data_IF_257075092087
#
_entry.id   IF_257075092087
#
_cell.length_a   1.000
_cell.length_b   1.000
_cell.length_c   1.000
_cell.angle_alpha   90.00
_cell.angle_beta   90.00
_cell.angle_gamma   90.00
#
_symmetry.space_group_name_H-M   'P 1'
#
loop_
_entity.id
_entity.type
_entity.pdbx_description
1 polymer ?
#
# COMPACT_ATOMS: atom_id res chain seq x y z
N UNK A 1 6.31 26.75 26.86
CA UNK A 1 5.39 27.07 25.72
C UNK A 1 5.70 28.42 24.94
N UNK A 2 5.84 28.49 23.32
CA UNK A 2 6.11 29.16 22.72
C UNK A 2 5.71 30.42 22.75
N UNK A 3 5.89 32.06 23.25
CA UNK A 3 5.03 33.02 24.19
C UNK A 3 4.03 33.43 22.93
N UNK A 4 4.38 34.33 21.70
CA UNK A 4 3.87 34.74 20.45
C UNK A 4 2.75 33.54 19.79
N UNK A 5 1.58 34.19 20.03
CA UNK A 5 0.38 33.42 19.22
C UNK A 5 0.81 33.02 17.98
N UNK A 6 1.21 31.93 17.19
CA UNK A 6 2.45 31.33 16.63
C UNK A 6 1.44 29.80 16.24
N UNK A 7 1.61 29.82 14.73
CA UNK A 7 0.99 28.42 14.75
C UNK A 7 1.81 27.18 15.52
N UNK A 8 3.14 27.36 15.77
CA UNK A 8 3.64 26.73 16.87
C UNK A 8 2.92 26.54 17.82
N UNK A 9 2.49 27.57 18.58
CA UNK A 9 1.72 27.38 19.58
C UNK A 9 0.43 26.61 20.10
N UNK A 10 -0.57 27.52 18.48
CA UNK A 10 -1.54 26.16 18.23
C UNK A 10 -1.32 24.60 18.04
N UNK A 11 -0.18 24.36 17.57
CA UNK A 11 0.47 22.87 17.26
C UNK A 11 0.59 22.21 19.04
N UNK A 12 1.22 22.87 19.89
CA UNK A 12 1.50 22.88 21.33
C UNK A 12 0.52 21.99 22.22
N UNK A 13 -0.96 23.37 21.87
CA UNK A 13 -1.88 22.91 22.38
C UNK A 13 -2.68 21.94 21.82
N UNK A 14 -2.61 21.59 20.86
CA UNK A 14 -3.01 20.36 20.24
C UNK A 14 -2.31 19.24 20.66
N UNK A 15 -1.05 19.16 21.00
CA UNK A 15 -0.37 18.60 20.58
C UNK A 15 -0.47 17.75 22.34
N UNK A 16 -0.56 18.43 23.41
CA UNK A 16 -0.60 18.28 24.59
C UNK A 16 -1.75 17.72 25.44
N UNK A 17 -2.91 17.99 24.75
CA UNK A 17 -4.23 17.38 24.87
C UNK A 17 -5.27 18.21 25.98
N UNK A 18 -4.50 19.07 26.95
CA UNK A 18 -4.86 19.51 27.97
C UNK A 18 -5.87 20.74 27.36
N UNK A 19 -7.33 20.77 28.05
CA UNK A 19 -8.22 21.50 27.87
C UNK A 19 -7.74 22.84 28.96
N UNK A 20 -7.14 22.65 29.98
CA UNK A 20 -7.08 24.04 31.04
C UNK A 20 -5.89 25.07 30.51
N UNK A 21 -4.89 24.25 29.31
CA UNK A 21 -3.60 25.05 29.01
C UNK A 21 -3.80 26.39 29.02
N UNK A 22 -5.04 27.38 28.11
CA UNK A 22 -5.34 28.11 27.42
C UNK A 22 -5.67 29.26 28.77
N UNK A 23 -6.30 27.94 30.15
CA UNK A 23 -6.25 29.36 31.31
C UNK A 23 -4.81 29.74 31.73
N UNK A 24 -3.78 28.78 31.90
CA UNK A 24 -2.53 29.06 32.17
C UNK A 24 -1.94 30.42 31.68
N UNK A 25 -1.66 31.63 32.46
CA UNK A 25 -0.52 32.52 32.06
C UNK A 25 0.65 32.03 31.43
N UNK A 26 1.43 31.12 32.17
CA UNK A 26 2.60 30.47 31.67
C UNK A 26 2.48 29.41 32.10
N UNK A 27 2.64 28.20 30.46
CA UNK A 27 2.85 26.61 30.30
C UNK A 27 4.18 26.75 30.08
N UNK A 28 4.65 25.47 31.35
CA UNK A 28 5.92 25.33 31.31
C UNK A 28 5.69 23.50 30.92
N UNK A 29 6.64 23.16 29.81
CA UNK A 29 6.71 21.44 29.30
C UNK A 29 7.60 21.18 29.28
N UNK A 30 8.18 20.18 30.17
CA UNK A 30 9.15 19.35 30.46
C UNK A 30 9.77 18.65 29.48
N UNK A 31 11.14 18.64 28.76
CA UNK A 31 11.68 18.23 27.81
C UNK A 31 11.39 16.53 27.35
N UNK A 32 11.27 16.02 28.61
CA UNK A 32 10.61 15.14 28.64
C UNK A 32 9.48 14.04 27.79
N UNK A 33 9.28 15.37 26.84
CA UNK A 33 7.60 15.37 26.24
C UNK A 33 8.16 15.35 24.60
N UNK A 34 9.23 15.88 24.24
CA UNK A 34 9.79 16.06 23.01
C UNK A 34 10.75 15.11 22.83
N UNK A 35 11.60 14.75 21.31
CA UNK A 35 11.88 13.38 21.20
C UNK A 35 13.46 14.21 21.69
N UNK A 36 14.38 13.30 21.61
CA UNK A 36 16.09 13.60 21.90
C UNK A 36 16.65 14.32 20.57
N UNK A 37 16.00 14.17 19.48
CA UNK A 37 16.25 14.79 18.07
C UNK A 37 15.70 16.45 18.07
N UNK A 38 14.76 16.54 19.34
CA UNK A 38 14.05 17.82 18.77
C UNK A 38 14.83 18.86 20.17
N UNK A 39 16.13 18.36 20.78
CA UNK A 39 16.36 18.90 21.57
C UNK A 39 18.04 19.21 21.17
N UNK A 40 17.96 20.41 21.18
CA UNK A 40 19.66 20.70 21.01
C UNK A 40 20.29 20.47 22.35
N UNK A 41 21.50 19.34 22.82
CA UNK A 41 22.42 19.18 23.52
C UNK A 41 23.92 20.25 23.35
N UNK A 42 24.06 20.48 22.51
CA UNK A 42 25.36 20.64 21.99
C UNK A 42 25.19 22.61 21.35
N UNK A 43 26.35 22.97 21.89
CA UNK A 43 26.48 24.51 20.96
C UNK A 43 27.49 24.18 19.35
N UNK A 44 27.49 24.42 18.45
CA UNK A 44 28.57 24.34 17.33
C UNK A 44 28.90 26.25 17.61
N UNK A 45 30.35 25.92 17.70
CA UNK A 45 31.36 27.22 17.62
C UNK A 45 31.95 26.57 16.45
N UNK A 46 32.21 27.53 15.53
CA UNK A 46 33.36 27.38 14.64
C UNK A 46 34.89 27.67 14.82
N UNK A 47 35.22 26.65 14.33
CA UNK A 47 36.84 27.09 15.23
C UNK A 47 37.49 28.13 13.95
N UNK A 48 38.50 28.24 13.90
CA UNK A 48 39.20 29.34 13.01
C UNK A 48 39.47 28.96 11.47
N UNK A 49 39.73 27.47 11.96
CA UNK A 49 39.87 26.50 10.32
C UNK A 49 39.24 26.00 9.48
N UNK A 50 37.64 27.03 9.89
CA UNK A 50 36.45 26.47 8.96
C UNK A 50 35.49 24.77 9.81
N UNK A 51 36.16 24.26 10.96
CA UNK A 51 35.80 23.29 11.67
C UNK A 51 34.43 23.99 12.73
N UNK A 52 33.57 22.80 13.02
CA UNK A 52 32.93 23.60 14.23
C UNK A 52 33.15 22.16 14.94
N UNK A 53 33.80 22.77 16.76
CA UNK A 53 33.73 22.23 18.02
C UNK A 53 32.12 22.30 18.61
N UNK A 54 31.88 20.62 19.57
CA UNK A 54 30.45 20.93 19.68
C UNK A 54 30.45 21.10 21.45
N UNK A 55 30.33 21.68 22.05
CA UNK A 55 30.46 22.00 23.65
C UNK A 55 29.03 21.85 24.55
N UNK A 56 29.15 21.48 25.21
CA UNK A 56 27.80 20.80 25.89
C UNK A 56 27.04 22.05 26.17
N UNK A 57 25.70 22.36 26.10
CA UNK A 57 25.02 23.67 26.84
C UNK A 57 24.24 23.33 28.09
N UNK A 58 24.82 24.46 28.96
CA UNK A 58 24.46 24.92 30.17
C UNK A 58 22.46 24.71 30.07
N UNK A 59 22.35 25.39 29.31
CA UNK A 59 20.62 25.01 29.66
C UNK A 59 20.47 24.36 27.66
N UNK A 60 19.73 23.59 27.92
CA UNK A 60 19.12 22.90 26.89
C UNK A 60 18.02 23.87 26.07
N UNK A 61 18.06 24.02 24.73
CA UNK A 61 17.47 24.66 24.07
C UNK A 61 16.48 23.64 22.98
N UNK A 62 15.37 24.29 22.80
CA UNK A 62 14.31 23.01 21.63
C UNK A 62 15.00 23.22 20.15
N UNK A 63 14.96 22.45 19.33
CA UNK A 63 15.02 23.37 17.90
C UNK A 63 14.05 23.71 17.41
N UNK A 64 14.09 25.10 16.25
CA UNK A 64 13.21 25.81 16.16
C UNK A 64 11.82 25.01 15.20
N UNK A 65 10.77 25.10 15.86
CA UNK A 65 9.49 24.35 14.95
C UNK A 65 9.57 23.07 16.12
N UNK A 66 10.46 22.62 16.99
CA UNK A 66 9.75 21.51 17.83
C UNK A 66 8.74 21.53 18.57
N UNK A 67 7.74 20.16 18.45
CA UNK A 67 6.37 19.90 19.00
C UNK A 67 6.37 18.68 19.83
N UNK A 68 5.56 19.05 21.36
CA UNK A 68 5.78 17.75 22.23
C UNK A 68 5.08 16.46 21.13
N UNK A 69 5.58 15.42 21.66
CA UNK A 69 4.84 14.23 21.09
C UNK A 69 5.52 13.34 22.09
N UNK A 70 5.67 13.44 22.87
CA UNK A 70 5.74 12.25 24.51
C UNK A 70 4.88 12.92 25.23
N UNK A 71 4.06 11.57 25.79
CA UNK A 71 3.03 12.31 26.76
C UNK A 71 2.78 10.90 27.93
N UNK A 72 4.20 10.91 28.61
CA UNK A 72 4.50 10.23 29.69
C UNK A 72 3.32 10.23 30.72
N UNK A 73 2.50 8.94 30.86
CA UNK A 73 1.59 8.89 31.72
C UNK A 73 0.18 8.47 30.81
N UNK A 74 0.16 9.17 29.85
CA UNK A 74 -0.95 8.44 29.19
C UNK A 74 -0.91 7.61 28.20
N UNK A 75 -2.06 6.94 27.48
CA UNK A 75 -1.97 5.82 26.77
C UNK A 75 -0.78 5.92 25.27
N UNK A 76 -0.38 4.93 25.10
CA UNK A 76 1.03 4.99 24.48
C UNK A 76 0.37 5.77 22.92
N UNK A 77 -0.75 5.67 22.38
CA UNK A 77 -1.68 6.34 21.01
C UNK A 77 -1.58 7.50 21.05
N UNK A 78 -1.16 7.94 22.20
CA UNK A 78 -1.16 9.88 22.90
C UNK A 78 0.09 10.38 21.61
N UNK A 79 0.64 9.62 22.11
CA UNK A 79 2.35 10.15 22.40
C UNK A 79 2.43 9.53 20.53
N UNK A 80 2.93 10.66 19.81
CA UNK A 80 3.40 10.36 18.45
C UNK A 80 4.77 9.87 18.95
N UNK A 81 5.09 8.90 18.63
CA UNK A 81 6.45 7.49 17.89
C UNK A 81 6.66 7.77 16.75
N UNK A 82 7.46 8.27 15.73
CA UNK A 82 7.79 7.93 14.19
C UNK A 82 7.05 6.47 13.98
N UNK A 83 6.16 6.05 14.71
CA UNK A 83 5.41 4.98 13.65
C UNK A 83 5.19 5.46 12.55
N UNK A 84 5.91 5.25 11.61
CA UNK A 84 5.48 5.43 9.79
C UNK A 84 4.11 6.31 9.71
N UNK A 85 4.42 7.71 9.35
CA UNK A 85 3.36 7.87 8.55
C UNK A 85 2.70 7.23 7.26
N UNK A 86 1.84 5.99 7.43
CA UNK A 86 1.50 5.35 6.19
C UNK A 86 0.78 6.25 4.98
N UNK A 87 1.68 7.43 4.86
CA UNK A 87 1.79 8.38 3.67
C UNK A 87 0.88 7.74 2.66
N UNK A 88 0.00 9.16 2.09
CA UNK A 88 -1.05 8.22 0.74
C UNK A 88 -0.88 7.79 -0.19
N UNK A 89 0.91 8.16 -0.21
CA UNK A 89 1.66 7.57 -1.24
C UNK A 89 2.00 5.69 -1.20
N UNK A 90 2.12 5.64 -0.47
CA UNK A 90 2.49 4.20 0.03
C UNK A 90 0.68 3.58 -0.57
N UNK A 91 0.03 4.01 -0.26
CA UNK A 91 -1.54 3.28 -0.81
C UNK A 91 -1.33 3.36 -2.24
N UNK A 92 -1.00 5.10 -2.83
CA UNK A 92 -1.16 4.52 -4.17
C UNK A 92 -0.13 3.49 -4.41
N UNK A 93 0.66 3.29 -4.42
CA UNK A 93 2.12 2.59 -4.94
C UNK A 93 1.35 0.87 -4.36
N UNK A 94 0.78 0.43 -3.83
CA UNK A 94 0.16 -0.76 -3.26
C UNK A 94 -1.17 -0.95 -3.99
N UNK A 95 -2.01 -0.21 -4.51
CA UNK A 95 -3.04 -0.18 -5.38
C UNK A 95 -2.18 -0.72 -7.26
N UNK A 96 -1.38 0.39 -7.41
CA UNK A 96 -0.67 0.06 -8.57
C UNK A 96 0.08 -0.77 -8.76
N UNK A 97 0.57 -1.47 -7.55
CA UNK A 97 1.14 -2.75 -7.63
C UNK A 97 0.10 -3.79 -7.94
N UNK A 98 -0.51 -4.10 -6.80
CA UNK A 98 -1.84 -4.59 -7.35
C UNK A 98 -2.99 -4.87 -8.74
N UNK A 99 -2.65 -3.38 -9.31
CA UNK A 99 -3.28 -3.59 -10.80
C UNK A 99 -2.75 -4.10 -11.43
N UNK A 100 -1.39 -3.71 -11.19
CA UNK A 100 -0.09 -4.26 -12.72
C UNK A 100 -0.19 -5.89 -12.56
N UNK A 101 -0.44 -6.30 -11.32
CA UNK A 101 -0.61 -7.86 -11.11
C UNK A 101 -2.08 -8.32 -11.59
N UNK A 102 -2.78 -7.93 -11.70
CA UNK A 102 -4.57 -8.00 -12.35
C UNK A 102 -3.96 -8.30 -13.73
N UNK A 103 -3.56 -7.42 -14.43
CA UNK A 103 -3.44 -7.11 -15.45
C UNK A 103 -2.49 -8.43 -15.98
N UNK A 104 -1.24 -8.49 -15.44
CA UNK A 104 -0.34 -9.05 -16.23
C UNK A 104 -0.79 -10.85 -15.96
N UNK A 105 -1.62 -11.42 -15.07
CA UNK A 105 -2.76 -12.44 -14.75
C UNK A 105 -3.76 -12.66 -16.15
N UNK A 106 -4.22 -11.23 -16.34
CA UNK A 106 -5.24 -11.23 -17.32
C UNK A 106 -4.69 -11.88 -18.93
N UNK A 107 -3.76 -10.99 -18.87
CA UNK A 107 -3.07 -11.14 -20.27
C UNK A 107 -2.06 -12.62 -20.41
N UNK A 108 -1.78 -13.69 -19.01
CA UNK A 108 -1.20 -14.95 -19.46
C UNK A 108 -2.45 -15.67 -19.76
N UNK A 109 -3.85 -15.06 -19.05
CA UNK A 109 -4.68 -16.54 -18.93
C UNK A 109 -5.06 -16.35 -20.54
N UNK A 110 -5.41 -14.98 -21.01
CA UNK A 110 -5.96 -15.04 -22.54
C UNK A 110 -4.84 -15.44 -22.99
N UNK A 111 -3.60 -15.46 -22.95
CA UNK A 111 -2.34 -15.94 -23.90
C UNK A 111 -2.86 -17.58 -24.25
N UNK A 112 -2.88 -18.07 -23.06
CA UNK A 112 -2.88 -19.40 -22.72
C UNK A 112 -4.40 -20.23 -23.32
N UNK A 113 -5.06 -19.46 -22.52
CA UNK A 113 -6.38 -19.55 -23.75
C UNK A 113 -6.64 -19.54 -25.08
N UNK A 114 -6.07 -18.75 -25.92
CA UNK A 114 -5.64 -18.42 -27.28
C UNK A 114 -4.84 -20.02 -28.29
N UNK A 115 -4.05 -20.13 -26.91
CA UNK A 115 -2.83 -21.26 -27.39
C UNK A 115 -3.69 -22.75 -27.27
N UNK A 116 -4.50 -22.82 -26.51
CA UNK A 116 -5.45 -23.79 -26.33
C UNK A 116 -6.27 -24.14 -27.64
N UNK A 117 -7.15 -23.25 -28.68
CA UNK A 117 -7.92 -23.73 -29.25
C UNK A 117 -7.38 -23.19 -30.70
N UNK A 118 -6.12 -22.90 -30.75
CA UNK A 118 -5.70 -22.81 -31.79
C UNK A 118 -5.27 -24.61 -32.30
N UNK A 119 -5.72 -24.94 -33.54
CA UNK A 119 -5.09 -26.32 -34.27
C UNK A 119 -4.56 -25.58 -35.70
N UNK A 120 -3.32 -26.18 -35.42
CA UNK A 120 -2.03 -26.23 -36.17
C UNK A 120 -2.16 -27.73 -37.45
N UNK A 121 -2.60 -28.47 -37.49
CA UNK A 121 -2.94 -29.81 -38.21
C UNK A 121 -3.83 -30.94 -37.90
N UNK A 122 -4.09 -31.74 -38.48
CA UNK A 122 -5.02 -32.13 -37.89
C UNK A 122 -4.73 -33.79 -36.97
N UNK A 123 -3.09 -34.04 -36.62
CA UNK A 123 -3.14 -35.12 -35.70
C UNK A 123 -3.42 -33.66 -34.11
N UNK A 124 -3.01 -32.77 -33.93
CA UNK A 124 -3.34 -31.69 -32.93
C UNK A 124 -4.82 -31.55 -32.57
N UNK A 125 -5.53 -31.63 -33.57
CA UNK A 125 -7.23 -32.00 -33.81
C UNK A 125 -7.44 -33.07 -32.99
N UNK A 126 -7.14 -34.33 -33.68
CA UNK A 126 -7.69 -35.74 -33.11
C UNK A 126 -7.14 -35.68 -31.43
N UNK A 127 -5.20 -34.97 -31.30
CA UNK A 127 -5.42 -35.32 -29.42
C UNK A 127 -6.08 -34.24 -28.58
N UNK A 128 -6.72 -33.44 -29.12
CA UNK A 128 -7.52 -32.61 -28.94
C UNK A 128 -8.95 -32.67 -28.22
N UNK A 129 -9.51 -33.54 -29.39
CA UNK A 129 -10.67 -33.88 -29.40
C UNK A 129 -11.22 -34.99 -28.06
N UNK A 130 -9.93 -36.23 -28.24
CA UNK A 130 -10.18 -37.30 -27.59
C UNK A 130 -10.54 -36.57 -25.84
N UNK A 131 -10.31 -35.74 -25.79
CA UNK A 131 -10.09 -35.37 -24.17
C UNK A 131 -11.70 -34.94 -24.17
N UNK A 132 -12.31 -34.41 -25.31
CA UNK A 132 -13.88 -33.69 -25.21
C UNK A 132 -14.99 -34.80 -25.01
N UNK A 133 -15.31 -34.40 -23.72
CA UNK A 133 -16.86 -35.81 -23.43
C UNK A 133 -17.62 -34.79 -24.24
N UNK A 134 -17.93 -35.19 -25.21
CA UNK A 134 -19.14 -34.67 -25.69
C UNK A 134 -20.41 -35.00 -24.96
N UNK A 135 -21.19 -33.70 -24.91
CA UNK A 135 -23.01 -33.54 -24.73
C UNK A 135 -23.54 -35.11 -25.55
N UNK A 136 -24.22 -35.38 -24.49
CA UNK A 136 -25.67 -36.91 -24.97
C UNK A 136 -26.18 -36.50 -26.40
N UNK A 137 -26.15 -35.23 -26.58
CA UNK A 137 -26.94 -34.60 -27.50
C UNK A 137 -26.56 -34.09 -29.29
N UNK A 138 -25.01 -34.72 -28.80
CA UNK A 138 -24.42 -35.17 -30.25
C UNK A 138 -24.51 -36.28 -31.26
N UNK A 139 -24.78 -35.81 -32.22
CA UNK A 139 -25.11 -36.96 -32.91
C UNK A 139 -23.30 -37.20 -33.86
N UNK A 140 -23.05 -38.62 -33.27
CA UNK A 140 -21.72 -39.37 -34.08
C UNK A 140 -21.59 -40.17 -35.04
N UNK A 141 -21.34 -39.80 -36.22
CA UNK A 141 -21.47 -40.93 -37.61
C UNK A 141 -20.09 -41.44 -37.76
N UNK A 142 -20.65 -42.93 -37.60
CA UNK A 142 -19.23 -43.18 -38.27
C UNK A 142 -19.39 -43.87 -39.67
N UNK A 143 -18.14 -43.92 -40.56
CA UNK A 143 -18.66 -45.04 -41.74
C UNK A 143 -18.03 -45.15 -41.98
N UNK A 144 -17.93 -46.71 -42.38
CA UNK A 144 -17.80 -48.59 -42.39
C UNK A 144 -16.46 -48.21 -43.49
N UNK A 145 -15.99 -46.96 -44.25
CA UNK A 145 -14.65 -46.69 -44.92
C UNK A 145 -13.68 -45.99 -44.21
N UNK A 146 -12.74 -46.95 -43.33
CA UNK A 146 -11.79 -46.23 -42.22
C UNK A 146 -10.90 -45.00 -42.76
N UNK A 147 -12.20 -43.99 -41.34
CA UNK A 147 -11.25 -42.86 -40.88
C UNK A 147 -12.06 -42.09 -40.50
N UNK A 148 -13.66 -41.64 -41.06
CA UNK A 148 -13.96 -40.53 -40.63
C UNK A 148 -15.53 -40.50 -39.73
N UNK A 149 -15.26 -39.65 -38.63
CA UNK A 149 -16.19 -39.57 -37.97
C UNK A 149 -16.52 -38.10 -38.41
N UNK A 150 -17.93 -37.83 -38.21
CA UNK A 150 -18.71 -36.65 -38.67
C UNK A 150 -19.36 -36.35 -37.16
N UNK A 151 -19.14 -35.38 -36.59
CA UNK A 151 -19.99 -35.12 -35.45
C UNK A 151 -20.50 -33.96 -35.59
N UNK A 152 -21.97 -33.93 -35.07
CA UNK A 152 -22.89 -33.02 -35.83
C UNK A 152 -23.94 -32.41 -34.76
N UNK A 153 -24.26 -30.91 -34.21
CA UNK A 153 -25.01 -30.85 -33.32
C UNK A 153 -26.30 -31.54 -33.60
N UNK A 154 -27.22 -31.99 -32.80
CA UNK A 154 -28.43 -32.26 -33.29
C UNK A 154 -29.56 -31.10 -33.06
N UNK A 155 -30.03 -30.42 -33.53
CA UNK A 155 -30.58 -29.50 -34.15
C UNK A 155 -31.94 -29.82 -33.66
N UNK A 156 -32.35 -29.40 -32.65
CA UNK A 156 -33.65 -29.58 -31.69
C UNK A 156 -34.56 -28.58 -32.52
N UNK A 157 -36.00 -28.90 -32.96
CA UNK A 157 -36.64 -28.28 -33.54
C UNK A 157 -37.65 -27.79 -33.01
N UNK A 158 -37.44 -27.01 -32.73
CA UNK A 158 -38.60 -25.97 -31.57
C UNK A 158 -39.66 -26.40 -32.58
N UNK A 159 -40.73 -27.06 -31.66
CA UNK A 159 -41.67 -27.49 -32.16
C UNK A 159 -42.60 -26.37 -31.51
N UNK A 160 -43.33 -25.43 -32.63
CA UNK A 160 -43.67 -23.90 -31.87
C UNK A 160 -45.70 -24.83 -32.12
N UNK A 161 -46.40 -24.79 -31.03
CA UNK A 161 -47.58 -25.42 -31.11
C UNK A 161 -48.64 -24.98 -32.50
#
# INVERSE_FOLDING_TARGET
MPENPSELKRAWVRALHREDIDRLKVANVCIKHFREEDVEYFHKVPNGDGTFTSVPRDKLKLKEGAIPCLLPGYPSYYSSTLTSKRTRLSYESKEKEMLNQTIQLSLKSESGAKHNFIIRNLQDLKAKLNYIVLPDNWLVWHTDNSSTRFILPRLIEKTIQ
#
